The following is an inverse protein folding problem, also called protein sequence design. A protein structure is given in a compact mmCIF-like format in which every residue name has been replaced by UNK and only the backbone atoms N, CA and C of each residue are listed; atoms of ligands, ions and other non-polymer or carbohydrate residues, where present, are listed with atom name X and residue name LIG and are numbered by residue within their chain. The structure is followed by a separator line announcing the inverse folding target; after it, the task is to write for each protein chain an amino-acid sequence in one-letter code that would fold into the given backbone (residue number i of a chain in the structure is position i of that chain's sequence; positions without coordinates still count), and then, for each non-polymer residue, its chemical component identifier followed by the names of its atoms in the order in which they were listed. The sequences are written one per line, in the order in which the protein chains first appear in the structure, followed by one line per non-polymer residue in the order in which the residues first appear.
data_IF_488140612894
#
_entry.id   IF_488140612894
#
_cell.length_a   1.000
_cell.length_b   1.000
_cell.length_c   1.000
_cell.angle_alpha   90.00
_cell.angle_beta   90.00
_cell.angle_gamma   90.00
#
_symmetry.space_group_name_H-M   'P 1'
#
loop_
_entity.id
_entity.type
_entity.pdbx_description
1 polymer ?
#
# COMPACT_ATOMS: atom_id res chain seq x y z
N UNK A 1 16.63 12.19 -12.37
CA UNK A 1 16.88 12.83 -11.14
C UNK A 1 16.90 11.33 -10.04
N UNK A 2 18.13 10.79 -9.58
CA UNK A 2 18.10 9.60 -8.57
C UNK A 2 17.23 9.44 -7.91
N UNK A 3 17.17 10.32 -6.71
CA UNK A 3 16.81 10.42 -5.52
C UNK A 3 15.37 10.01 -5.31
N UNK A 4 14.27 10.85 -6.40
CA UNK A 4 13.16 10.68 -6.77
C UNK A 4 12.62 9.45 -6.53
N UNK A 5 13.59 8.91 -7.99
CA UNK A 5 13.27 7.15 -8.18
C UNK A 5 13.87 5.81 -6.91
N UNK A 6 14.69 6.88 -6.49
CA UNK A 6 15.03 5.39 -5.21
C UNK A 6 13.78 5.85 -3.92
N UNK A 7 13.35 6.90 -3.58
CA UNK A 7 12.62 7.15 -3.06
C UNK A 7 10.75 6.41 -3.27
N UNK A 8 10.64 6.97 -4.36
CA UNK A 8 9.57 5.83 -5.15
C UNK A 8 9.74 4.00 -5.26
N UNK A 9 11.24 3.76 -5.44
CA UNK A 9 11.20 2.07 -5.47
C UNK A 9 10.99 1.71 -3.53
N UNK A 10 11.57 2.97 -2.37
CA UNK A 10 11.17 2.65 -1.20
C UNK A 10 9.55 2.40 -0.98
N UNK A 11 9.18 3.92 -1.34
CA UNK A 11 8.20 3.20 -0.87
C UNK A 11 7.13 2.62 -1.72
N UNK A 12 6.86 1.90 -2.91
CA UNK A 12 6.84 0.85 -3.24
C UNK A 12 6.88 -0.44 -2.97
N UNK A 13 7.87 -0.66 -2.13
CA UNK A 13 8.87 -1.53 -1.87
C UNK A 13 8.08 -2.24 -0.05
N UNK A 14 7.91 -0.74 0.29
CA UNK A 14 7.26 -0.89 1.68
C UNK A 14 6.01 -1.24 1.71
N UNK A 15 5.05 -0.34 0.78
CA UNK A 15 3.75 -0.78 0.34
C UNK A 15 3.41 -2.14 0.32
N UNK A 16 4.28 -3.32 -0.87
CA UNK A 16 4.12 -4.22 -1.40
C UNK A 16 4.58 -5.18 0.43
N UNK A 17 5.47 -5.03 1.14
CA UNK A 17 5.77 -5.47 2.09
C UNK A 17 4.59 -5.45 3.66
N UNK A 18 4.00 -4.10 3.88
CA UNK A 18 3.40 -4.02 4.51
C UNK A 18 1.34 -4.36 4.19
N UNK A 19 1.08 -4.15 3.01
CA UNK A 19 0.16 -4.12 2.77
C UNK A 19 -0.15 -5.86 2.14
N UNK A 20 -1.19 -6.54 3.06
CA UNK A 20 -1.40 -7.97 2.67
C UNK A 20 -3.12 -7.72 2.33
N UNK A 21 -3.61 -8.12 1.08
CA UNK A 21 -4.84 -8.19 0.68
C UNK A 21 -5.62 -9.53 1.57
N UNK A 22 -7.19 -8.84 2.12
CA UNK A 22 -7.80 -10.13 2.40
C UNK A 22 -8.26 -11.28 1.51
N UNK A 23 -7.88 -12.84 1.86
CA UNK A 23 -8.53 -13.64 0.81
C UNK A 23 -9.76 -13.37 -0.27
N UNK A 24 -9.14 -13.56 -1.21
CA UNK A 24 -10.54 -13.60 -2.01
C UNK A 24 -10.39 -12.38 -2.84
N UNK A 25 -9.36 -11.40 -2.06
CA UNK A 25 -9.56 -10.08 -3.05
C UNK A 25 -8.77 -10.15 -4.29
N UNK A 26 -7.86 -11.30 -4.95
CA UNK A 26 -7.38 -11.84 -6.22
C UNK A 26 -8.33 -12.73 -6.84
N UNK A 27 -9.44 -12.52 -6.35
CA UNK A 27 -10.25 -13.79 -6.76
C UNK A 27 -11.75 -13.43 -6.82
N UNK A 28 -11.90 -11.91 -6.53
CA UNK A 28 -14.02 -12.48 -5.85
C UNK A 28 -14.55 -12.48 -7.57
N UNK A 29 -15.37 -12.68 -6.40
CA UNK A 29 -16.88 -13.56 -7.31
C UNK A 29 -17.96 -12.12 -7.90
N UNK A 30 -18.22 -11.42 -7.19
CA UNK A 30 -19.26 -10.34 -6.94
C UNK A 30 -18.48 -9.48 -7.05
N UNK A 31 -19.79 -8.14 -7.29
CA UNK A 31 -19.11 -6.85 -7.29
C UNK A 31 -18.92 -6.25 -6.02
N UNK A 32 -20.09 -6.56 -5.46
CA UNK A 32 -19.79 -6.24 -4.21
C UNK A 32 -18.33 -6.28 -3.11
N UNK A 33 -18.18 -7.63 -3.84
CA UNK A 33 -16.79 -7.96 -2.97
C UNK A 33 -15.68 -7.34 -3.67
N UNK A 34 -15.43 -7.31 -5.31
CA UNK A 34 -14.52 -5.99 -5.52
C UNK A 34 -14.63 -5.05 -4.75
N UNK A 35 -15.40 -4.17 -4.77
CA UNK A 35 -15.87 -2.38 -3.78
C UNK A 35 -14.81 -3.07 -2.30
N UNK A 36 -15.62 -3.94 -1.53
CA UNK A 36 -14.97 -4.06 -0.04
C UNK A 36 -13.72 -4.53 -0.31
N UNK A 37 -13.00 -5.43 -1.58
CA UNK A 37 -11.57 -5.24 -1.71
C UNK A 37 -10.78 -3.95 -1.68
N UNK A 38 -11.18 -3.11 -2.70
CA UNK A 38 -11.12 -1.72 -2.96
C UNK A 38 -11.26 -1.04 -2.37
N UNK A 39 -12.21 -0.46 -1.43
CA UNK A 39 -12.05 0.33 -0.41
C UNK A 39 -11.13 -0.33 0.87
N UNK A 40 -10.99 -1.52 0.81
CA UNK A 40 -9.78 -2.00 2.15
C UNK A 40 -8.87 -1.45 1.73
N UNK A 41 -8.56 -1.68 0.23
CA UNK A 41 -6.86 -1.07 -0.16
C UNK A 41 -6.92 0.11 -0.04
N UNK A 42 -7.78 1.01 -0.17
CA UNK A 42 -7.67 2.30 -0.09
C UNK A 42 -7.42 2.88 1.52
N UNK A 43 -8.17 2.51 2.17
CA UNK A 43 -7.62 2.40 3.32
C UNK A 43 -6.40 2.52 3.88
N UNK A 44 -6.00 1.39 3.64
CA UNK A 44 -4.73 0.67 4.25
C UNK A 44 -3.82 1.65 3.05
N UNK A 45 -4.10 2.39 1.88
CA UNK A 45 -3.38 3.06 1.32
C UNK A 45 -3.06 4.50 1.56
N UNK A 46 -4.35 4.73 1.89
CA UNK A 46 -4.52 6.23 2.97
C UNK A 46 -3.22 5.90 4.66
N UNK A 47 -3.69 5.31 5.17
CA UNK A 47 -2.18 4.90 6.58
C UNK A 47 -1.04 4.87 6.23
N UNK A 48 -1.20 4.06 5.07
CA UNK A 48 0.42 4.47 4.55
C UNK A 48 1.06 5.57 4.26
N UNK A 49 0.35 5.87 3.62
CA UNK A 49 1.33 7.37 2.73
C UNK A 49 1.34 8.20 3.99
N UNK A 50 0.20 8.39 4.95
CA UNK A 50 0.15 9.27 5.98
C UNK A 50 1.63 8.83 7.19
N UNK A 51 2.00 7.13 7.43
CA UNK A 51 3.04 7.25 7.72
C UNK A 51 4.11 7.26 7.29
N UNK A 52 4.51 6.53 5.82
CA UNK A 52 4.76 7.28 4.99
C UNK A 52 5.82 8.59 5.46
N UNK A 53 4.54 9.82 4.54
CA UNK A 53 5.09 11.30 5.18
C UNK A 53 5.68 11.61 6.39
N UNK A 54 4.91 11.02 7.44
CA UNK A 54 6.00 11.03 8.73
C UNK A 54 7.52 10.58 8.64
N UNK A 55 7.36 9.30 8.38
CA UNK A 55 8.82 9.14 7.89
C UNK A 55 8.82 7.72 9.04
N UNK A 56 7.37 7.30 9.68
CA UNK A 56 7.78 6.19 10.38
C UNK A 56 8.00 4.76 9.50
N UNK A 57 7.81 4.86 8.41
CA UNK A 57 7.96 3.21 7.61
C UNK A 57 9.62 3.75 7.10
N UNK A 58 10.21 4.51 7.12
CA UNK A 58 11.58 4.96 6.41
C UNK A 58 12.30 3.96 6.88
N UNK A 59 13.11 3.35 6.61
CA UNK A 59 14.32 2.70 6.85
C UNK A 59 15.95 3.04 7.05
N UNK A 60 15.92 4.47 6.29
CA UNK A 60 17.44 4.73 6.04
C UNK A 60 17.74 5.52 7.30
N UNK A 61 18.52 4.75 8.00
CA UNK A 61 19.40 5.21 9.00
C UNK A 61 20.10 6.37 8.82
#
# INVERSE_FOLDING_TARGET
MKAAAESQRQHDAAWGKLYQAPRGCDNWKTDQQMVECQNHKLRAKREFEQKWAAGELRTDA
#
